data_IF_825357992343
#
_entry.id   IF_825357992343
#
_cell.length_a   1.000
_cell.length_b   1.000
_cell.length_c   1.000
_cell.angle_alpha   90.00
_cell.angle_beta   90.00
_cell.angle_gamma   90.00
#
_symmetry.space_group_name_H-M   'P 1'
#
loop_
_entity.id
_entity.type
_entity.pdbx_description
1 polymer ?
#
# COMPACT_ATOMS: atom_id res chain seq x y z
N UNK A 1 23.90 -14.14 -14.34
CA UNK A 1 22.68 -14.17 -14.62
C UNK A 1 22.32 -15.41 -13.70
N UNK A 2 21.35 -14.36 -12.75
CA UNK A 2 20.47 -14.65 -11.62
C UNK A 2 19.14 -14.78 -12.02
N UNK A 3 18.63 -16.44 -12.63
CA UNK A 3 16.92 -16.20 -13.07
C UNK A 3 16.41 -15.59 -12.52
N UNK A 4 15.14 -14.68 -12.42
CA UNK A 4 13.85 -14.75 -11.87
C UNK A 4 13.12 -15.71 -12.12
N UNK A 5 12.84 -16.67 -11.67
CA UNK A 5 11.94 -17.52 -11.20
C UNK A 5 10.79 -16.64 -10.43
N UNK A 6 10.35 -16.46 -11.57
CA UNK A 6 8.81 -16.04 -11.39
C UNK A 6 7.77 -17.51 -11.54
N UNK A 7 7.90 -17.81 -10.02
CA UNK A 7 6.66 -18.92 -10.20
C UNK A 7 5.79 -18.56 -10.40
N UNK A 8 4.88 -18.97 -11.07
CA UNK A 8 3.56 -18.66 -11.88
C UNK A 8 2.81 -19.74 -11.23
N UNK A 9 2.69 -19.84 -9.21
CA UNK A 9 1.81 -20.51 -9.12
C UNK A 9 0.75 -20.32 -9.24
N UNK A 10 -0.28 -21.95 -9.15
CA UNK A 10 -1.71 -22.09 -9.53
C UNK A 10 -2.09 -21.05 -8.46
N UNK A 11 -3.55 -20.85 -8.88
CA UNK A 11 -4.00 -20.01 -7.66
C UNK A 11 -4.74 -20.64 -6.95
N UNK A 12 -4.84 -20.27 -5.47
CA UNK A 12 -5.28 -21.48 -4.19
C UNK A 12 -6.34 -20.60 -3.82
N UNK A 13 -7.39 -21.23 -3.11
CA UNK A 13 -8.43 -20.69 -2.85
C UNK A 13 -8.76 -19.80 -1.22
N UNK A 14 -9.38 -19.15 -1.09
CA UNK A 14 -9.20 -17.78 -0.19
C UNK A 14 -10.84 -18.21 0.65
N UNK A 15 -11.13 -17.94 1.88
CA UNK A 15 -12.54 -17.33 2.30
C UNK A 15 -11.80 -16.32 3.36
N UNK A 16 -12.67 -15.74 3.08
CA UNK A 16 -12.90 -14.66 3.89
C UNK A 16 -14.23 -13.96 4.54
N UNK A 17 -14.44 -13.29 5.57
CA UNK A 17 -15.26 -13.03 6.28
C UNK A 17 -15.63 -11.96 5.12
N UNK A 18 -17.41 -11.79 5.22
CA UNK A 18 -18.47 -11.10 4.28
C UNK A 18 -18.74 -10.07 5.06
N UNK A 19 -18.16 -9.86 5.80
CA UNK A 19 -18.80 -8.49 6.97
C UNK A 19 -18.02 -7.53 6.62
N UNK A 20 -18.22 -5.87 6.38
CA UNK A 20 -17.53 -4.81 6.47
C UNK A 20 -16.01 -4.82 7.83
N UNK A 21 -15.14 -4.30 7.18
CA UNK A 21 -13.88 -4.01 7.65
C UNK A 21 -14.29 -3.56 8.69
N UNK A 22 -15.06 -2.48 8.81
CA UNK A 22 -15.56 -2.19 10.12
C UNK A 22 -16.00 -2.57 11.36
N UNK A 23 -16.96 -3.63 10.87
CA UNK A 23 -17.35 -4.73 12.12
C UNK A 23 -16.37 -5.42 12.85
N UNK A 24 -15.02 -5.96 11.80
CA UNK A 24 -14.13 -6.80 11.64
C UNK A 24 -13.22 -6.17 12.84
N UNK A 25 -12.97 -4.78 12.36
CA UNK A 25 -12.04 -3.76 13.24
C UNK A 25 -12.40 -4.18 15.22
N UNK A 26 -14.14 -3.25 15.00
CA UNK A 26 -14.49 -3.25 16.12
C UNK A 26 -14.53 -5.25 16.75
N UNK A 27 -15.00 -6.04 16.26
CA UNK A 27 -15.34 -7.35 17.00
C UNK A 27 -14.55 -8.36 16.74
N UNK A 28 -13.29 -8.62 15.76
CA UNK A 28 -12.41 -9.92 15.68
C UNK A 28 -11.29 -9.51 15.95
N UNK A 29 -10.65 -10.11 16.91
CA UNK A 29 -8.98 -9.57 17.39
C UNK A 29 -8.53 -11.47 16.84
N UNK A 30 -7.47 -11.53 16.95
CA UNK A 30 -6.83 -13.19 16.91
C UNK A 30 -7.25 -14.10 17.49
N UNK A 31 -7.35 -13.87 18.61
CA UNK A 31 -8.19 -15.40 19.33
C UNK A 31 -9.44 -15.27 18.91
N UNK A 32 -10.35 -14.45 18.91
CA UNK A 32 -11.85 -14.62 17.66
C UNK A 32 -11.60 -15.29 16.45
N UNK A 33 -10.20 -14.92 15.62
CA UNK A 33 -10.26 -15.55 14.36
C UNK A 33 -9.67 -16.91 13.95
N UNK A 34 -8.77 -17.04 15.52
CA UNK A 34 -8.56 -18.60 15.43
C UNK A 34 -10.22 -19.24 15.86
N UNK A 35 -10.46 -19.19 16.75
CA UNK A 35 -11.48 -19.45 17.50
C UNK A 35 -12.64 -19.62 16.33
N UNK A 36 -13.15 -19.06 15.20
CA UNK A 36 -13.62 -18.93 13.66
C UNK A 36 -13.05 -20.24 13.02
N UNK A 37 -11.91 -20.54 12.99
CA UNK A 37 -11.25 -21.45 12.19
C UNK A 37 -11.59 -22.89 12.97
N UNK A 38 -11.54 -22.93 13.81
CA UNK A 38 -11.75 -24.07 14.98
C UNK A 38 -13.51 -24.42 14.54
N UNK A 39 -14.24 -23.54 14.89
CA UNK A 39 -15.60 -23.93 14.26
C UNK A 39 -16.22 -24.35 12.98
N UNK A 40 -15.36 -23.89 12.59
CA UNK A 40 -15.50 -23.61 11.00
C UNK A 40 -14.77 -25.65 11.06
N UNK A 41 -13.30 -25.73 10.85
CA UNK A 41 -12.94 -27.17 11.02
C UNK A 41 -13.86 -28.07 11.99
N UNK A 42 -14.76 -27.81 12.64
CA UNK A 42 -15.34 -28.64 13.46
C UNK A 42 -16.73 -28.96 12.77
N UNK A 43 -17.15 -28.12 12.02
CA UNK A 43 -18.52 -27.97 11.28
C UNK A 43 -18.09 -28.85 10.28
N UNK A 44 -16.72 -28.30 9.37
CA UNK A 44 -16.76 -29.41 8.27
C UNK A 44 -16.67 -30.94 8.12
N UNK A 45 -15.46 -31.03 9.78
CA UNK A 45 -15.68 -32.79 10.18
C UNK A 45 -17.26 -33.14 10.31
N UNK A 46 -18.13 -32.59 11.04
CA UNK A 46 -19.71 -33.02 11.10
C UNK A 46 -20.14 -33.18 9.53
N UNK A 47 -19.91 -32.45 8.22
CA UNK A 47 -20.74 -32.30 7.09
C UNK A 47 -20.03 -33.71 5.97
N UNK A 48 -18.90 -34.04 7.02
CA UNK A 48 -18.53 -35.46 6.31
C UNK A 48 -17.16 -35.39 5.67
N UNK A 49 -16.57 -36.48 5.57
CA UNK A 49 -14.59 -36.31 4.59
C UNK A 49 -14.59 -35.51 3.86
N UNK A 50 -15.37 -35.53 2.81
CA UNK A 50 -14.98 -34.38 1.44
C UNK A 50 -15.17 -33.12 2.08
N UNK A 51 -15.74 -32.59 2.99
CA UNK A 51 -15.80 -31.32 3.12
C UNK A 51 -14.28 -31.23 4.41
N UNK A 52 -14.41 -31.94 5.31
CA UNK A 52 -13.29 -32.50 6.18
C UNK A 52 -11.84 -31.90 5.08
N UNK A 53 -11.73 -32.90 4.16
CA UNK A 53 -10.88 -33.06 3.26
C UNK A 53 -10.24 -31.36 2.76
N UNK A 54 -11.62 -30.80 2.08
CA UNK A 54 -11.84 -29.66 1.63
C UNK A 54 -11.34 -28.78 1.74
N UNK A 55 -11.62 -28.70 3.24
CA UNK A 55 -10.68 -27.30 4.28
C UNK A 55 -9.87 -28.15 4.69
N UNK A 56 -9.21 -29.27 5.04
CA UNK A 56 -8.04 -29.32 5.59
C UNK A 56 -6.80 -28.67 4.32
N UNK A 57 -6.42 -27.67 5.53
CA UNK A 57 -4.77 -27.14 4.13
C UNK A 57 -5.36 -25.34 4.85
N UNK A 58 -6.32 -24.64 5.08
CA UNK A 58 -6.85 -24.00 5.19
C UNK A 58 -6.26 -22.94 6.80
N UNK A 59 -5.69 -21.90 6.03
CA UNK A 59 -4.97 -21.37 7.65
C UNK A 59 -5.30 -19.95 7.77
N UNK A 60 -4.71 -19.22 8.61
CA UNK A 60 -5.29 -17.54 8.75
C UNK A 60 -4.16 -17.18 7.85
N UNK A 61 -4.74 -16.42 7.01
CA UNK A 61 -3.95 -15.50 5.74
C UNK A 61 -4.23 -14.47 5.20
N UNK A 62 -4.10 -13.59 5.19
CA UNK A 62 -4.45 -12.36 3.45
C UNK A 62 -3.34 -13.09 2.76
N UNK A 63 -4.34 -13.25 1.30
CA UNK A 63 -3.70 -13.24 0.16
C UNK A 63 -3.40 -11.24 0.15
N UNK A 64 -2.14 -10.85 -0.82
CA UNK A 64 -1.99 -9.98 -1.36
C UNK A 64 -3.24 -9.25 -2.42
N UNK A 65 -3.62 -10.55 -2.64
CA UNK A 65 -5.27 -10.12 -3.33
C UNK A 65 -6.55 -11.21 -3.00
N UNK A 66 -7.35 -10.21 -2.09
CA UNK A 66 -8.45 -10.70 -1.86
C UNK A 66 -9.25 -10.57 -0.63
N UNK A 67 -10.58 -10.18 -0.88
CA UNK A 67 -10.92 -9.69 0.59
C UNK A 67 -11.23 -9.09 1.88
N UNK A 68 -11.97 -8.80 2.89
CA UNK A 68 -11.28 -8.09 4.59
C UNK A 68 -11.02 -9.26 5.16
N UNK A 69 -10.12 -9.04 5.86
CA UNK A 69 -9.91 -9.76 7.04
C UNK A 69 -11.33 -10.59 8.47
N UNK A 70 -11.32 -11.43 8.96
CA UNK A 70 -10.13 -12.60 8.66
C UNK A 70 -9.95 -13.23 7.20
N UNK A 71 -9.30 -14.04 7.08
CA UNK A 71 -9.18 -14.63 5.43
C UNK A 71 -8.48 -16.03 5.75
N UNK A 72 -8.90 -16.71 5.23
CA UNK A 72 -8.54 -18.57 5.56
C UNK A 72 -8.16 -18.75 4.31
N UNK A 73 -6.51 -19.22 3.76
CA UNK A 73 -5.91 -19.27 2.72
C UNK A 73 -5.96 -20.78 2.63
N UNK A 74 -5.74 -21.58 1.41
CA UNK A 74 -4.82 -22.45 1.12
C UNK A 74 -4.57 -22.50 -0.45
N UNK A 75 -3.08 -22.72 -0.48
CA UNK A 75 -2.55 -22.62 -1.48
C UNK A 75 -2.68 -24.08 -2.54
N UNK A 76 -2.94 -24.75 -1.92
CA UNK A 76 -3.28 -26.22 -2.53
C UNK A 76 -4.39 -26.71 -2.75
N UNK A 77 -6.15 -25.70 -2.23
CA UNK A 77 -7.22 -25.76 -2.80
C UNK A 77 -7.18 -25.65 -4.50
N UNK A 78 -7.95 -26.76 -4.69
CA UNK A 78 -8.26 -27.18 -6.08
C UNK A 78 -9.63 -26.53 -6.25
N UNK A 79 -10.35 -26.75 -7.80
CA UNK A 79 -11.36 -26.41 -8.53
C UNK A 79 -12.87 -27.51 -7.97
N UNK A 80 -12.31 -28.82 -7.50
CA UNK A 80 -12.86 -29.86 -6.82
C UNK A 80 -13.63 -29.27 -5.32
N UNK A 81 -12.90 -28.74 -5.16
CA UNK A 81 -12.89 -28.33 -2.99
C UNK A 81 -13.99 -27.35 -3.39
N UNK A 82 -14.18 -26.66 -4.26
CA UNK A 82 -15.16 -25.32 -4.15
C UNK A 82 -16.71 -25.55 -3.71
N UNK A 83 -17.16 -26.65 -3.96
CA UNK A 83 -18.35 -27.33 -4.00
C UNK A 83 -18.60 -27.64 -2.72
N UNK A 84 -17.67 -28.25 -2.05
CA UNK A 84 -17.88 -28.97 -0.62
C UNK A 84 -17.55 -27.96 0.50
N UNK A 85 -16.60 -26.78 0.14
CA UNK A 85 -16.46 -25.53 0.63
C UNK A 85 -17.86 -25.01 1.07
N UNK A 86 -18.41 -24.30 -0.55
CA UNK A 86 -19.56 -23.39 -0.15
C UNK A 86 -20.62 -24.22 0.44
N UNK A 87 -20.74 -26.12 1.00
CA UNK A 87 -21.94 -26.31 1.74
C UNK A 87 -21.42 -26.07 3.28
N UNK A 88 -19.85 -25.70 3.02
CA UNK A 88 -19.39 -25.50 4.71
C UNK A 88 -20.05 -24.08 5.32
N UNK A 89 -19.77 -23.16 4.13
CA UNK A 89 -20.03 -21.79 4.01
C UNK A 89 -21.82 -21.46 4.39
N UNK A 90 -22.43 -22.22 3.62
CA UNK A 90 -23.89 -22.08 3.91
C UNK A 90 -24.03 -22.43 5.15
N UNK A 91 -23.23 -23.58 5.90
CA UNK A 91 -23.99 -24.30 6.99
C UNK A 91 -23.38 -23.34 8.34
N UNK A 92 -22.28 -22.48 7.98
CA UNK A 92 -22.06 -21.86 9.00
C UNK A 92 -22.87 -20.56 9.60
N UNK A 93 -23.35 -19.97 8.17
CA UNK A 93 -24.32 -19.11 7.99
C UNK A 93 -25.45 -19.18 8.47
N UNK A 94 -26.16 -20.50 8.43
CA UNK A 94 -27.25 -20.90 8.71
C UNK A 94 -27.12 -21.06 10.52
N UNK A 95 -25.44 -21.19 11.08
CA UNK A 95 -25.43 -21.77 12.61
C UNK A 95 -25.22 -20.54 13.17
N UNK A 96 -25.05 -18.88 12.65
CA UNK A 96 -24.40 -18.13 12.51
C UNK A 96 -23.41 -17.96 13.15
N UNK A 97 -22.58 -18.71 12.76
CA UNK A 97 -21.26 -18.44 12.94
C UNK A 97 -20.28 -17.44 12.04
N UNK A 98 -21.18 -16.86 11.02
CA UNK A 98 -20.16 -15.91 10.13
C UNK A 98 -20.94 -16.13 8.60
N UNK A 99 -21.18 -15.01 7.85
CA UNK A 99 -21.35 -15.26 6.43
C UNK A 99 -19.76 -15.03 5.91
N UNK A 100 -19.34 -15.30 4.80
CA UNK A 100 -18.23 -15.84 4.20
C UNK A 100 -18.31 -15.80 2.69
N UNK A 101 -17.59 -15.51 2.36
CA UNK A 101 -16.93 -15.18 0.77
C UNK A 101 -15.41 -16.51 0.40
N UNK A 102 -16.02 -17.15 -0.86
CA UNK A 102 -15.01 -18.02 -1.53
C UNK A 102 -14.56 -17.68 -2.38
N UNK A 103 -13.01 -17.27 -2.41
CA UNK A 103 -12.33 -16.72 -3.60
C UNK A 103 -11.26 -17.48 -4.02
N UNK A 104 -10.50 -17.20 -5.15
CA UNK A 104 -9.48 -17.46 -5.55
C UNK A 104 -8.07 -16.76 -5.56
N UNK A 105 -7.02 -16.62 -5.31
CA UNK A 105 -5.98 -15.65 -5.38
C UNK A 105 -4.45 -16.50 -5.55
N UNK A 106 -4.05 -15.65 -5.58
CA UNK A 106 -2.43 -15.78 -5.48
C UNK A 106 -1.88 -15.83 -4.36
N UNK A 107 -1.47 -16.82 -3.67
CA UNK A 107 -0.93 -17.16 -2.86
C UNK A 107 0.65 -16.96 -2.28
N UNK A 108 0.96 -16.37 -1.62
CA UNK A 108 2.74 -16.42 -1.30
C UNK A 108 3.13 -17.45 -0.67
N UNK A 109 4.40 -17.41 -0.91
CA UNK A 109 5.11 -18.79 -0.24
C UNK A 109 5.01 -18.40 1.30
N UNK A 110 4.65 -19.10 2.01
CA UNK A 110 4.76 -19.21 3.66
C UNK A 110 5.68 -19.82 4.17
N UNK A 111 6.36 -18.28 4.64
CA UNK A 111 7.52 -19.19 6.00
C UNK A 111 7.64 -20.06 6.84
N UNK A 112 7.95 -21.19 6.91
CA UNK A 112 7.69 -21.99 8.15
C UNK A 112 6.71 -22.70 8.05
N UNK A 113 6.41 -24.01 9.34
CA UNK A 113 5.64 -24.57 9.39
C UNK A 113 4.23 -23.62 10.11
N UNK A 114 4.31 -22.70 10.71
CA UNK A 114 3.77 -21.90 11.75
C UNK A 114 3.33 -20.63 11.18
N UNK A 115 2.91 -19.94 10.44
CA UNK A 115 2.60 -18.23 10.02
C UNK A 115 1.51 -17.86 10.73
N UNK A 116 0.85 -18.69 11.38
CA UNK A 116 -0.49 -18.25 12.04
C UNK A 116 0.04 -17.53 13.34
N UNK A 117 0.53 -16.06 13.47
CA UNK A 117 0.93 -15.09 14.33
C UNK A 117 0.01 -14.29 14.50
N UNK A 118 0.11 -13.41 16.02
CA UNK A 118 -0.62 -12.43 15.51
C UNK A 118 0.00 -11.37 15.41
N UNK A 119 1.04 -10.86 15.29
CA UNK A 119 1.83 -9.79 14.58
C UNK A 119 1.34 -10.10 13.33
N UNK A 120 1.38 -11.55 12.34
CA UNK A 120 1.14 -11.27 10.73
C UNK A 120 -0.86 -10.92 11.06
N UNK A 121 -1.94 -11.27 12.15
CA UNK A 121 -3.05 -10.97 12.01
C UNK A 121 -3.16 -9.30 11.47
N UNK A 122 -2.53 -8.77 12.53
CA UNK A 122 -1.92 -7.17 12.87
C UNK A 122 -1.69 -6.85 11.63
N UNK A 123 -0.69 -7.40 10.74
CA UNK A 123 -0.15 -6.82 9.48
C UNK A 123 -1.14 -6.71 8.40
N UNK A 124 -2.28 -8.19 8.30
CA UNK A 124 -2.95 -8.04 7.86
C UNK A 124 -4.12 -7.61 7.96
N UNK A 125 -4.98 -7.15 8.79
CA UNK A 125 -5.61 -5.80 9.31
C UNK A 125 -5.08 -4.76 8.97
N UNK A 126 -3.84 -3.88 8.38
CA UNK A 126 -3.13 -2.84 8.40
C UNK A 126 -3.23 -3.28 6.65
N UNK A 127 -3.33 -3.97 5.82
CA UNK A 127 -2.97 -4.74 4.60
C UNK A 127 -4.67 -4.46 3.78
N UNK A 128 -5.67 -4.59 5.31
CA UNK A 128 -6.88 -4.70 4.86
C UNK A 128 -7.35 -3.25 4.92
N UNK A 129 -6.95 -2.45 6.03
CA UNK A 129 -7.22 -0.86 5.57
C UNK A 129 -6.83 -0.66 4.77
N UNK A 130 -5.55 -0.89 4.05
CA UNK A 130 -4.66 0.11 3.33
C UNK A 130 -5.58 -0.14 1.91
N UNK A 131 -5.53 -1.40 1.47
CA UNK A 131 -6.43 -1.73 0.32
C UNK A 131 -7.97 -1.82 0.23
N UNK A 132 -8.70 -1.49 1.42
CA UNK A 132 -10.81 -1.42 1.42
C UNK A 132 -10.61 -0.20 0.02
N UNK A 133 -10.92 -1.18 -1.02
CA UNK A 133 -11.87 -0.59 -2.40
C UNK A 133 -12.41 0.56 -2.04
N UNK A 134 -11.35 1.64 -2.63
CA UNK A 134 -11.84 3.07 -2.61
C UNK A 134 -12.57 3.32 -3.70
N UNK A 135 -13.47 2.05 -4.30
CA UNK A 135 -14.15 2.17 -5.78
C UNK A 135 -15.13 3.97 -5.41
N UNK A 136 -15.52 4.15 -4.63
CA UNK A 136 -16.48 4.91 -4.18
C UNK A 136 -16.20 6.08 -3.28
N UNK A 137 -14.61 6.89 -3.32
CA UNK A 137 -14.10 7.72 -3.56
C UNK A 137 -12.86 8.00 -4.38
N UNK A 138 -12.84 7.49 -5.28
CA UNK A 138 -12.07 7.55 -6.20
C UNK A 138 -10.33 7.24 -5.97
N UNK A 139 -10.01 6.59 -4.79
CA UNK A 139 -8.61 6.62 -4.47
C UNK A 139 -7.70 5.31 -5.66
N UNK A 140 -7.00 5.72 -5.93
CA UNK A 140 -6.06 4.77 -6.52
C UNK A 140 -4.66 4.11 -5.47
N UNK A 141 -4.20 3.35 -5.71
CA UNK A 141 -2.76 2.94 -4.76
C UNK A 141 -1.71 3.57 -5.91
N UNK A 142 -1.76 3.74 -7.10
CA UNK A 142 -1.08 4.83 -7.51
C UNK A 142 -0.40 5.94 -7.16
N UNK A 143 0.08 6.52 -7.23
CA UNK A 143 0.35 7.93 -7.76
C UNK A 143 -0.87 8.60 -7.69
N UNK A 144 -1.70 9.53 -6.76
CA UNK A 144 -3.05 10.27 -6.75
C UNK A 144 -2.92 11.18 -7.92
N UNK A 145 -3.76 10.67 -9.24
CA UNK A 145 -3.76 11.74 -10.18
C UNK A 145 -3.67 13.05 -10.02
N UNK A 146 -3.69 13.86 -11.00
CA UNK A 146 -3.78 15.49 -10.99
C UNK A 146 -5.10 15.39 -10.71
N UNK A 147 -6.06 16.84 -9.80
CA UNK A 147 -6.89 16.98 -10.39
C UNK A 147 -7.39 17.15 -11.92
N UNK A 148 -8.67 16.58 -12.39
CA UNK A 148 -8.72 16.72 -14.28
C UNK A 148 -8.16 17.74 -14.53
N UNK A 149 -8.96 18.91 -14.46
CA UNK A 149 -8.30 20.35 -14.71
C UNK A 149 -6.87 20.70 -14.95
N UNK A 150 -5.99 19.83 -13.74
CA UNK A 150 -4.58 20.56 -13.43
C UNK A 150 -3.65 19.26 -14.31
N UNK A 151 -4.60 17.92 -14.64
CA UNK A 151 -3.42 17.23 -15.46
C UNK A 151 -3.60 17.84 -17.06
N UNK A 152 -4.44 18.04 -17.31
CA UNK A 152 -5.26 18.42 -18.77
C UNK A 152 -4.38 19.83 -18.99
N UNK A 153 -4.06 20.75 -17.97
CA UNK A 153 -3.12 22.11 -18.13
C UNK A 153 -1.91 21.39 -17.91
N UNK A 154 -1.16 20.92 -17.38
CA UNK A 154 -0.07 20.26 -17.00
C UNK A 154 0.14 19.75 -18.50
N UNK A 155 -0.34 18.79 -19.12
CA UNK A 155 -0.23 17.91 -20.29
C UNK A 155 -0.39 19.08 -21.42
N UNK A 156 -1.44 20.04 -21.50
CA UNK A 156 -0.50 21.04 -22.86
C UNK A 156 0.57 22.16 -22.48
N UNK A 157 0.91 22.71 -20.85
CA UNK A 157 1.98 22.69 -20.93
C UNK A 157 3.35 22.27 -21.53
N UNK A 158 3.31 20.64 -21.07
CA UNK A 158 4.45 19.63 -21.70
C UNK A 158 4.24 19.64 -23.23
N UNK A 159 3.29 19.88 -23.55
CA UNK A 159 3.16 20.17 -25.62
C UNK A 159 3.63 21.16 -25.44
N UNK A 160 3.46 22.32 -25.27
CA UNK A 160 3.99 23.65 -25.52
C UNK A 160 6.03 23.93 -25.40
N UNK A 161 6.24 23.40 -23.94
CA UNK A 161 7.52 23.43 -23.99
C UNK A 161 8.01 22.52 -24.18
N UNK A 162 7.90 21.15 -23.85
CA UNK A 162 8.59 20.00 -23.93
C UNK A 162 8.38 19.55 -25.32
N UNK A 163 7.23 19.29 -26.18
CA UNK A 163 7.00 19.10 -27.36
C UNK A 163 7.79 19.88 -28.31
N UNK A 164 7.84 21.16 -28.28
CA UNK A 164 8.65 22.04 -29.37
C UNK A 164 10.15 21.63 -29.33
N UNK A 165 10.97 21.89 -28.20
CA UNK A 165 12.06 21.32 -28.13
C UNK A 165 12.36 19.93 -28.75
N UNK A 166 11.52 19.04 -28.37
CA UNK A 166 11.51 17.43 -28.98
C UNK A 166 11.43 17.84 -30.75
N UNK A 167 10.57 18.28 -31.28
CA UNK A 167 10.42 18.68 -32.22
C UNK A 167 11.07 19.72 -33.32
N UNK A 168 11.83 20.32 -32.58
CA UNK A 168 12.95 21.32 -33.04
C UNK A 168 13.98 20.40 -33.35
N UNK A 169 14.05 19.66 -32.37
CA UNK A 169 15.79 18.89 -32.30
C UNK A 169 15.29 17.78 -33.34
N UNK A 170 14.75 17.33 -33.60
CA UNK A 170 13.92 15.89 -34.52
C UNK A 170 14.45 16.51 -35.99
N UNK A 171 14.07 18.23 -36.21
CA UNK A 171 14.40 18.88 -37.38
C UNK A 171 15.91 18.66 -37.49
N UNK A 172 16.53 19.04 -37.19
CA UNK A 172 18.27 18.84 -36.88
C UNK A 172 18.93 18.56 -35.94
N UNK A 173 19.29 17.20 -37.12
CA UNK A 173 19.58 16.05 -36.02
C UNK A 173 21.00 16.39 -35.47
N UNK A 174 21.96 16.74 -34.59
CA UNK A 174 23.26 16.30 -34.17
C UNK A 174 23.37 14.45 -33.89
N UNK A 175 24.76 14.52 -33.81
CA UNK A 175 25.11 12.84 -33.94
C UNK A 175 25.84 12.51 -32.99
N UNK A 176 25.17 11.32 -32.31
CA UNK A 176 25.99 10.68 -31.32
C UNK A 176 25.59 11.17 -29.32
N UNK A 177 26.24 10.93 -29.12
CA UNK A 177 25.95 11.11 -27.36
C UNK A 177 26.07 12.54 -27.29
N UNK A 178 26.74 13.69 -27.58
CA UNK A 178 26.44 15.37 -27.59
C UNK A 178 24.88 15.50 -27.97
N UNK A 179 24.30 14.99 -28.92
CA UNK A 179 22.79 14.99 -29.32
C UNK A 179 22.35 14.73 -27.96
N UNK A 180 22.25 13.40 -27.65
CA UNK A 180 21.58 12.82 -26.11
C UNK A 180 21.98 13.58 -25.20
N UNK A 181 22.71 14.10 -24.47
CA UNK A 181 22.91 15.19 -23.62
C UNK A 181 22.30 16.74 -24.05
N UNK A 182 22.77 17.38 -24.63
CA UNK A 182 22.41 18.11 -25.19
C UNK A 182 20.73 18.46 -25.66
N UNK A 183 20.19 17.42 -25.69
CA UNK A 183 18.56 17.23 -25.80
C UNK A 183 18.17 16.89 -24.43
N UNK A 184 18.87 16.21 -23.69
CA UNK A 184 18.12 15.77 -22.14
C UNK A 184 18.32 17.00 -21.53
N UNK A 185 19.14 18.07 -21.45
CA UNK A 185 19.18 19.33 -20.80
C UNK A 185 18.26 20.42 -21.36
N UNK A 186 17.78 20.26 -22.43
CA UNK A 186 17.18 21.08 -22.67
C UNK A 186 15.54 20.53 -22.17
N UNK A 187 15.09 19.34 -22.64
CA UNK A 187 13.89 18.87 -21.95
C UNK A 187 14.38 18.58 -20.42
N UNK A 188 14.99 18.81 -19.15
CA UNK A 188 15.28 18.71 -18.49
C UNK A 188 14.12 20.27 -18.07
N UNK A 189 15.38 21.47 -18.61
CA UNK A 189 14.83 22.72 -18.42
C UNK A 189 13.17 23.09 -18.60
N UNK A 190 12.94 22.37 -19.89
CA UNK A 190 12.23 22.51 -20.36
C UNK A 190 10.63 22.49 -19.33
N UNK A 191 10.87 20.87 -18.81
CA UNK A 191 9.93 20.17 -17.60
C UNK A 191 9.97 21.14 -16.29
N UNK A 192 11.32 21.95 -16.20
CA UNK A 192 11.38 23.20 -14.96
C UNK A 192 10.16 23.99 -14.70
N UNK A 193 9.82 24.14 -16.25
CA UNK A 193 9.78 25.58 -16.19
C UNK A 193 8.02 24.98 -16.47
N UNK A 194 7.97 23.96 -16.83
CA UNK A 194 6.02 23.66 -16.74
C UNK A 194 5.71 23.23 -15.57
N UNK A 195 6.81 22.58 -14.84
CA UNK A 195 6.15 22.34 -13.02
C UNK A 195 5.91 23.61 -12.47
N UNK A 196 7.04 24.50 -13.16
CA UNK A 196 6.91 26.16 -12.34
C UNK A 196 5.68 26.58 -12.70
N UNK A 197 5.30 26.96 -13.45
CA UNK A 197 3.90 27.24 -14.38
C UNK A 197 2.97 26.61 -13.71
N UNK A 198 2.97 24.98 -14.03
CA UNK A 198 1.85 24.13 -13.53
C UNK A 198 1.42 25.07 -11.95
N UNK A 199 2.45 24.30 -11.08
CA UNK A 199 2.78 24.57 -9.58
C UNK A 199 2.00 25.72 -9.09
N UNK A 200 2.13 27.05 -10.18
CA UNK A 200 1.50 28.60 -9.62
C UNK A 200 0.09 28.08 -9.73
N UNK A 201 -0.72 27.56 -10.78
CA UNK A 201 -1.84 27.46 -11.03
C UNK A 201 -2.69 26.87 -10.20
N UNK A 202 -2.09 25.25 -9.43
CA UNK A 202 -2.18 24.75 -8.92
C UNK A 202 -2.58 25.28 -7.58
N UNK A 203 -1.47 25.88 -7.05
CA UNK A 203 -1.73 26.67 -5.91
C UNK A 203 -2.78 27.97 -5.79
N UNK A 204 -3.04 28.72 -7.05
CA UNK A 204 -4.18 29.51 -7.07
C UNK A 204 -5.21 28.70 -7.03
N UNK A 205 -5.54 27.74 -8.18
CA UNK A 205 -6.67 26.98 -7.79
C UNK A 205 -6.89 26.12 -6.62
N UNK A 206 -6.06 26.01 -5.77
CA UNK A 206 -6.24 25.53 -4.08
C UNK A 206 -6.96 26.53 -3.89
N UNK A 207 -6.31 27.72 -3.33
CA UNK A 207 -6.94 28.75 -2.32
C UNK A 207 -8.27 28.87 -3.01
N UNK A 208 -8.34 29.25 -4.39
CA UNK A 208 -9.83 30.12 -4.97
C UNK A 208 -11.15 28.73 -4.78
N UNK A 209 -10.91 27.77 -5.11
CA UNK A 209 -11.79 26.55 -5.18
C UNK A 209 -12.32 26.17 -3.48
N UNK A 210 -13.72 26.30 -3.29
CA UNK A 210 -14.44 25.88 -2.30
C UNK A 210 -14.48 24.26 -2.52
N UNK A 211 -13.83 23.65 -1.07
CA UNK A 211 -14.32 21.69 -1.24
C UNK A 211 -15.75 21.27 -1.20
N UNK A 212 -16.43 22.32 -1.13
CA UNK A 212 -18.05 21.84 -0.96
C UNK A 212 -18.73 22.20 -2.70
N UNK A 213 -18.33 22.87 -3.15
CA UNK A 213 -18.37 22.65 -4.50
C UNK A 213 -17.61 21.52 -5.48
N UNK A 214 -16.99 21.12 -4.88
CA UNK A 214 -16.16 19.25 -5.73
C UNK A 214 -16.62 18.13 -5.47
N UNK A 215 -16.96 17.29 -6.35
CA UNK A 215 -17.52 15.72 -5.83
C UNK A 215 -16.57 15.43 -4.67
N UNK A 216 -17.07 14.50 -4.27
CA UNK A 216 -16.52 13.86 -2.85
C UNK A 216 -15.16 13.07 -3.47
N UNK A 217 -14.92 12.36 -4.68
CA UNK A 217 -13.89 11.61 -5.00
C UNK A 217 -12.60 12.63 -5.68
N UNK A 218 -13.12 13.73 -6.04
CA UNK A 218 -12.30 14.84 -6.86
C UNK A 218 -11.28 15.64 -5.41
N UNK A 219 -12.41 15.57 -4.27
CA UNK A 219 -11.79 16.12 -2.98
C UNK A 219 -10.32 15.75 -2.38
N UNK A 220 -10.27 14.16 -2.93
CA UNK A 220 -9.01 13.68 -2.38
C UNK A 220 -7.94 13.66 -3.50
N UNK A 221 -8.16 14.79 -4.74
CA UNK A 221 -7.18 14.50 -5.82
C UNK A 221 -6.64 15.71 -5.24
N UNK A 222 -7.72 16.34 -4.78
CA UNK A 222 -7.42 17.79 -4.53
C UNK A 222 -6.72 18.32 -3.04
N UNK A 223 -6.91 17.28 -2.21
CA UNK A 223 -6.01 17.21 -1.29
C UNK A 223 -4.87 16.29 -1.43
N UNK A 224 -4.00 15.42 -2.16
CA UNK A 224 -3.24 15.04 -2.52
C UNK A 224 -2.31 16.04 -2.91
N UNK A 225 -3.04 17.08 -3.48
CA UNK A 225 -2.51 17.95 -4.41
C UNK A 225 -2.33 18.87 -3.74
N UNK A 226 -2.85 19.12 -2.92
CA UNK A 226 -2.44 20.09 -1.57
C UNK A 226 -1.42 20.21 -0.80
N UNK A 227 -1.24 18.71 0.12
CA UNK A 227 -0.26 17.94 0.59
C UNK A 227 1.36 18.11 -0.09
N UNK A 228 1.44 17.55 -1.58
CA UNK A 228 2.12 17.55 -2.24
C UNK A 228 2.98 18.82 -2.34
N UNK A 229 1.79 20.41 -2.19
CA UNK A 229 2.40 21.42 -2.73
C UNK A 229 2.50 22.41 -1.10
N UNK A 230 2.04 21.79 -0.56
CA UNK A 230 1.90 22.22 1.00
C UNK A 230 1.37 23.26 1.71
N UNK A 231 0.18 23.45 0.53
CA UNK A 231 -0.36 24.78 0.21
C UNK A 231 -2.02 24.15 0.70
N UNK A 232 -2.57 25.51 1.56
CA UNK A 232 -4.06 24.56 1.42
C UNK A 232 -4.27 23.67 2.19
N UNK A 233 -3.69 22.40 2.69
CA UNK A 233 -3.97 21.35 2.81
C UNK A 233 -4.62 20.81 3.86
N UNK A 234 -4.82 21.86 5.15
CA UNK A 234 -5.95 21.53 6.22
C UNK A 234 -7.46 21.94 5.89
N UNK A 235 -7.66 23.01 5.01
CA UNK A 235 -8.55 22.71 4.45
C UNK A 235 -9.32 21.81 3.36
N UNK A 236 -8.53 21.33 2.81
CA UNK A 236 -8.61 20.27 1.84
C UNK A 236 -9.14 18.76 2.21
N UNK A 237 -7.19 18.29 3.19
CA UNK A 237 -7.73 17.76 4.02
C UNK A 237 -9.16 17.14 5.19
N UNK A 238 -9.49 18.71 5.68
CA UNK A 238 -10.88 18.33 6.19
C UNK A 238 -12.12 18.04 5.55
N UNK A 239 -12.13 18.60 4.08
CA UNK A 239 -13.11 17.96 3.13
C UNK A 239 -13.37 16.93 3.11
N UNK A 240 -11.72 16.06 2.51
CA UNK A 240 -11.91 14.58 1.82
C UNK A 240 -11.87 13.83 3.30
N UNK A 241 -12.01 14.23 4.47
CA UNK A 241 -12.13 13.77 5.67
C UNK A 241 -13.37 13.15 5.77
N UNK A 242 -14.09 14.32 5.85
CA UNK A 242 -15.90 14.63 6.33
C UNK A 242 -16.41 13.58 5.82
N UNK A 243 -16.69 13.60 4.89
CA UNK A 243 -17.41 12.19 4.03
C UNK A 243 -17.47 10.72 4.42
N UNK A 244 -16.28 10.43 5.27
CA UNK A 244 -15.44 9.55 5.84
C UNK A 244 -16.49 8.88 7.00
N UNK A 245 -17.23 8.04 7.17
CA UNK A 245 -18.05 7.04 8.10
C UNK A 245 -17.02 6.58 9.48
N UNK A 246 -16.28 6.16 8.86
CA UNK A 246 -15.43 4.99 9.65
C UNK A 246 -13.45 5.46 9.82
N UNK A 247 -13.03 5.13 10.98
CA UNK A 247 -12.20 5.44 11.43
C UNK A 247 -10.98 4.98 10.34
N UNK A 248 -11.12 3.91 10.13
CA UNK A 248 -10.07 3.34 9.17
C UNK A 248 -10.04 3.34 8.02
N UNK A 249 -11.49 4.14 7.33
CA UNK A 249 -11.34 4.70 6.10
C UNK A 249 -10.29 5.87 5.96
N UNK A 250 -11.00 7.40 7.15
CA UNK A 250 -9.74 8.06 7.90
C UNK A 250 -8.29 7.68 7.86
N UNK A 251 -8.05 6.60 8.35
CA UNK A 251 -6.56 6.44 8.68
C UNK A 251 -6.09 5.95 7.01
N UNK A 252 -7.00 5.34 6.08
CA UNK A 252 -6.23 5.52 4.82
C UNK A 252 -6.33 6.55 3.85
N UNK A 253 -7.20 7.52 4.44
CA UNK A 253 -6.72 8.43 3.78
C UNK A 253 -5.81 9.24 3.93
N UNK A 254 -5.40 9.37 5.18
CA UNK A 254 -3.91 10.09 5.56
C UNK A 254 -2.72 8.58 5.13
N UNK A 255 -2.99 7.91 5.03
CA UNK A 255 -2.18 6.97 4.45
C UNK A 255 -1.46 7.18 2.96
N UNK A 256 -2.67 7.72 2.68
CA UNK A 256 -2.61 8.01 1.08
C UNK A 256 -1.79 9.17 0.87
N UNK A 257 -2.56 10.44 1.83
CA UNK A 257 -1.86 11.45 1.84
C UNK A 257 -0.65 11.72 1.96
N UNK A 258 -0.24 10.79 2.96
CA UNK A 258 1.07 10.85 3.36
C UNK A 258 2.34 10.38 2.29
N UNK A 259 1.37 9.12 1.39
CA UNK A 259 2.54 8.76 0.40
C UNK A 259 2.50 10.00 -0.59
N UNK A 260 1.57 10.79 -0.56
CA UNK A 260 1.47 11.97 -1.58
C UNK A 260 2.33 12.92 -1.64
N UNK A 261 2.66 13.30 -0.10
CA UNK A 261 3.94 14.48 0.27
C UNK A 261 5.38 13.41 0.00
N UNK A 262 5.53 12.64 -0.22
CA UNK A 262 6.97 11.64 -0.45
C UNK A 262 7.62 11.72 0.92
N UNK A 263 7.24 12.46 2.17
CA UNK A 263 8.07 12.86 3.15
C UNK A 263 8.67 14.11 3.21
N UNK A 264 8.26 15.09 2.89
CA UNK A 264 8.48 16.39 2.46
C UNK A 264 7.72 17.56 2.72
N UNK A 265 7.48 19.08 3.08
CA UNK A 265 6.88 20.37 3.42
C UNK A 265 6.17 20.04 4.60
N UNK A 266 5.39 21.10 4.56
CA UNK A 266 4.92 21.52 5.91
C UNK A 266 3.68 20.85 6.56
N UNK A 267 2.91 19.99 5.41
CA UNK A 267 1.97 19.24 5.24
C UNK A 267 2.14 17.95 6.12
N UNK A 268 3.72 17.66 6.33
CA UNK A 268 3.74 16.28 7.12
C UNK A 268 3.50 16.24 8.48
N UNK A 269 3.80 17.08 9.39
CA UNK A 269 3.33 17.48 10.70
C UNK A 269 1.76 17.38 10.93
N UNK A 270 1.11 18.20 10.37
CA UNK A 270 -0.21 18.03 10.53
C UNK A 270 -0.87 16.68 10.07
N UNK A 271 -0.13 15.90 9.06
CA UNK A 271 -0.95 14.22 8.63
C UNK A 271 -0.14 13.38 9.83
N UNK A 272 0.56 13.97 10.19
CA UNK A 272 1.08 12.75 11.75
C UNK A 272 0.60 13.02 12.81
N UNK A 273 0.18 14.44 13.12
CA UNK A 273 -0.86 14.52 14.06
C UNK A 273 -1.78 14.16 14.25
N UNK A 274 -2.88 14.18 13.08
CA UNK A 274 -3.92 13.51 12.45
C UNK A 274 -3.91 12.04 12.74
N UNK A 275 -2.85 11.80 12.35
CA UNK A 275 -2.78 9.78 12.24
C UNK A 275 -2.73 9.31 13.64
N UNK A 276 -1.67 10.03 14.89
CA UNK A 276 -1.51 9.74 15.87
C UNK A 276 -3.07 10.07 16.31
N UNK A 277 -3.88 11.06 16.31
CA UNK A 277 -4.92 11.02 16.87
C UNK A 277 -6.25 10.27 16.38
N UNK A 278 -5.90 9.56 15.38
CA UNK A 278 -7.09 8.53 14.93
C UNK A 278 -6.62 7.51 15.60
N UNK A 279 -4.99 7.01 15.70
CA UNK A 279 -4.67 6.00 16.29
C UNK A 279 -5.20 5.84 17.70
N UNK A 280 -5.17 7.18 18.82
CA UNK A 280 -5.90 7.40 19.93
C UNK A 280 -7.23 6.85 19.90
N UNK A 281 -7.86 7.69 18.97
CA UNK A 281 -9.48 6.91 19.28
C UNK A 281 -9.89 5.80 18.64
N UNK A 282 -8.74 4.74 18.33
CA UNK A 282 -9.07 3.31 17.63
C UNK A 282 -9.11 2.74 19.05
N UNK A 283 -7.70 3.04 19.66
CA UNK A 283 -7.61 2.63 21.13
C UNK A 283 -9.43 2.13 21.79
N UNK A 284 -10.19 3.24 21.65
CA UNK A 284 -11.39 2.86 22.39
C UNK A 284 -12.77 2.60 21.39
N UNK A 285 -12.08 2.14 20.14
CA UNK A 285 -13.54 1.83 19.27
C UNK A 285 -13.27 0.81 18.63
N UNK A 286 -12.11 0.27 18.40
CA UNK A 286 -11.39 -0.93 18.02
C UNK A 286 -11.13 -2.07 18.87
N UNK A 287 -10.44 -3.44 18.36
CA UNK A 287 -10.03 -4.13 19.11
C UNK A 287 -8.53 -4.02 19.42
N UNK A 288 -7.92 -4.38 20.37
CA UNK A 288 -6.81 -4.33 20.54
C UNK A 288 -5.52 -4.47 19.11
N UNK A 289 -5.86 -5.44 19.00
CA UNK A 289 -5.58 -5.85 17.39
C UNK A 289 -5.90 -4.94 16.26
N UNK A 290 -6.98 -4.40 16.47
CA UNK A 290 -7.37 -3.41 15.00
C UNK A 290 -7.21 -1.84 15.22
N UNK A 291 -6.87 -1.66 16.77
CA UNK A 291 -5.68 -0.46 17.25
C UNK A 291 -4.13 -0.23 16.47
N UNK A 292 -3.68 -1.55 17.20
CA UNK A 292 -2.69 -2.23 16.55
C UNK A 292 -2.12 -2.04 15.41
N UNK A 293 -2.95 -2.45 14.44
CA UNK A 293 -2.49 -2.39 12.94
C UNK A 293 -2.77 -0.61 12.58
N UNK A 294 -3.57 -0.10 12.94
CA UNK A 294 -3.08 1.16 12.82
C UNK A 294 -1.78 1.93 13.22
N UNK A 295 -1.46 1.59 14.13
CA UNK A 295 -0.03 1.63 14.94
C UNK A 295 0.92 1.20 13.54
N UNK A 296 1.01 -0.29 13.07
CA UNK A 296 1.76 -0.70 12.16
C UNK A 296 1.91 0.40 10.99
N UNK A 297 0.56 0.34 10.81
CA UNK A 297 0.34 1.47 8.96
C UNK A 297 1.14 2.46 9.67
N UNK A 298 0.89 3.13 10.93
CA UNK A 298 1.97 4.70 11.15
C UNK A 298 3.29 4.33 11.14
N UNK A 299 3.90 3.34 12.17
CA UNK A 299 5.29 2.93 12.05
C UNK A 299 6.10 2.47 10.96
N UNK A 300 5.52 1.97 10.04
CA UNK A 300 5.51 1.53 8.36
C UNK A 300 6.17 2.79 7.76
N UNK A 301 4.83 3.73 7.71
CA UNK A 301 5.26 5.41 7.11
C UNK A 301 6.30 5.97 7.41
N UNK A 302 7.11 5.80 8.67
CA UNK A 302 8.42 6.24 9.35
C UNK A 302 9.72 5.47 9.26
N UNK A 303 9.36 4.41 8.91
CA UNK A 303 10.49 3.61 8.02
C UNK A 303 10.96 4.13 6.94
N UNK A 304 12.32 4.40 6.50
CA UNK A 304 12.64 4.69 5.45
C UNK A 304 12.30 3.41 4.07
N UNK A 305 12.03 4.06 2.97
CA UNK A 305 11.69 3.16 2.16
C UNK A 305 13.21 2.31 1.35
N UNK A 306 14.27 1.92 1.62
CA UNK A 306 14.94 1.65 2.45
C UNK A 306 15.87 0.75 3.00
N UNK A 307 15.05 0.79 4.86
CA UNK A 307 14.80 0.05 5.75
C UNK A 307 14.03 -1.38 5.56
N UNK A 308 13.56 -1.66 4.14
CA UNK A 308 12.88 -2.83 3.63
C UNK A 308 13.57 -3.41 2.77
N UNK A 309 14.94 -2.87 2.38
CA UNK A 309 15.70 -3.95 1.86
C UNK A 309 16.83 -4.90 2.73
N UNK A 310 16.42 -6.29 2.31
CA UNK A 310 17.17 -6.98 3.02
C UNK A 310 18.76 -6.94 2.12
N UNK A 311 19.91 -6.55 3.30
CA UNK A 311 21.15 -6.81 3.18
C UNK A 311 22.00 -6.18 2.23
N UNK A 312 21.42 -5.11 1.53
CA UNK A 312 22.02 -4.65 0.76
C UNK A 312 23.41 -3.72 1.25
N UNK A 313 23.50 -3.08 2.67
CA UNK A 313 24.59 -2.54 3.00
C UNK A 313 24.73 -2.38 4.35
N UNK A 314 24.86 -3.70 4.78
CA UNK A 314 25.17 -4.34 5.98
C UNK A 314 26.38 -5.29 5.73
N UNK A 315 27.16 -4.86 5.03
CA UNK A 315 28.52 -6.04 4.67
C UNK A 315 29.36 -4.86 3.43
N UNK A 316 30.35 -4.04 4.55
CA UNK A 316 31.13 -3.39 4.36
C UNK A 316 31.71 -2.30 5.31
N UNK A 317 31.97 -2.68 6.74
CA UNK A 317 32.32 -1.93 7.58
C UNK A 317 33.12 -3.21 9.15
N UNK A 318 33.80 -4.45 8.62
CA UNK A 318 34.69 -4.81 9.37
C UNK A 318 35.81 -6.01 8.16
N UNK A 319 36.64 -4.78 7.61
CA UNK A 319 37.92 -4.92 7.18
C UNK A 319 38.83 -4.23 6.54
N UNK A 320 39.07 -2.91 7.55
CA UNK A 320 40.59 -2.19 7.03
C UNK A 320 40.77 -2.33 8.49
N UNK A 321 41.77 -3.64 8.80
CA UNK A 321 43.09 -3.74 9.74
C UNK A 321 43.88 -3.42 8.42
N UNK A 322 44.19 -2.10 8.48
CA UNK A 322 45.43 -1.95 7.65
C UNK A 322 46.34 -3.44 8.24
N UNK A 323 47.38 -3.89 7.16
CA UNK A 323 48.15 -4.44 7.02
C UNK A 323 49.27 -3.47 6.79
N UNK A 324 49.83 -2.39 7.69
CA UNK A 324 50.94 -1.49 7.68
C UNK A 324 51.93 -2.97 7.32
N UNK A 325 53.15 -3.19 6.56
CA UNK A 325 53.90 -3.72 6.22
C UNK A 325 55.16 -2.93 6.63
N UNK A 326 56.02 -3.75 7.68
CA UNK A 326 57.27 -3.62 8.06
C UNK A 326 58.21 -3.73 6.74
N UNK A 327 58.09 -3.27 5.41
CA UNK A 327 59.47 -3.27 4.65
C UNK A 327 60.49 -2.65 5.10
N UNK A 328 61.69 -3.25 5.48
CA UNK A 328 62.72 -2.90 6.37
C UNK A 328 63.67 -2.35 5.67
N UNK A 329 63.89 -1.18 4.76
CA UNK A 329 65.27 -0.98 3.98
C UNK A 329 66.64 -1.43 4.42
N UNK A 330 67.42 -2.01 3.52
CA UNK A 330 68.56 -2.67 3.65
C UNK A 330 69.35 -1.23 3.54
N UNK A 331 70.27 -1.50 4.74
CA UNK A 331 71.56 -0.27 4.77
C UNK A 331 72.43 -0.40 5.43
N UNK A 332 73.74 -0.91 4.47
CA UNK A 332 75.31 -1.13 5.07
C UNK A 332 75.87 -1.87 5.15
N UNK A 333 76.60 -2.77 4.55
CA UNK A 333 78.05 -3.23 4.29
C UNK A 333 78.55 -4.53 5.17
N UNK A 334 79.35 -5.34 4.90
CA UNK A 334 80.27 -5.59 5.07
C UNK A 334 80.56 -6.65 3.42
#
# INVERSE_FOLDING_TARGET
MRQLLVECSDPGLVISLAEELENVLRHIDFDRARALQSQLGALARELGPEVERAWSGFRLELPGDGGYPPIFGNREGMKQDEKPLKKLLAQAAERGLGRFELGRTLLLSQGGPEPETREQYISDLADGIRWDRWEEPGISPMSTDLPKAMAEHRAQLAEEYAGEVLRERARWPEVGQRWVRDTAQRVEKALQEVNTRAAAVMEYELARLEPASVEPAERVRWAALAVRLSVEFEKWCAAAEEPLPYLYQRAALFYHLWTACQGFGQARPFMEQRFLALIEQAKSLYTADGAAALQHIYDELHRSPWDRLPGLWAAEDENEAAEDNPDEGPDLAV
#
